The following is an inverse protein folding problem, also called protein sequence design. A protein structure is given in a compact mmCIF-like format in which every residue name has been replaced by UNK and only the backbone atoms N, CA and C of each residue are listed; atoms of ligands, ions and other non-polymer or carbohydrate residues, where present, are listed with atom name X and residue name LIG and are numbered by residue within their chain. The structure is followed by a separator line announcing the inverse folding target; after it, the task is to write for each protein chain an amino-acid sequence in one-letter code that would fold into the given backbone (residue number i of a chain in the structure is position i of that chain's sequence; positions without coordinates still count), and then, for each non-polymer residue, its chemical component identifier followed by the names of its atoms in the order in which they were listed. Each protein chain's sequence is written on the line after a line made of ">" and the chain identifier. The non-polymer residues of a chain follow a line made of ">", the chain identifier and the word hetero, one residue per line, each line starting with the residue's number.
data_IF_767084304639
#
_entry.id   IF_767084304639
#
_cell.length_a   1.000
_cell.length_b   1.000
_cell.length_c   1.000
_cell.angle_alpha   90.00
_cell.angle_beta   90.00
_cell.angle_gamma   90.00
#
_symmetry.space_group_name_H-M   'P 1'
#
loop_
_entity.id
_entity.type
_entity.pdbx_description
1 polymer ?
#
# COMPACT_ATOMS: atom_id res chain seq x y z
N UNK A 1 -29.70 -6.93 11.14
CA UNK A 1 -28.85 -6.54 10.50
C UNK A 1 -28.19 -5.65 10.93
N UNK A 2 -26.51 -6.40 12.01
CA UNK A 2 -26.10 -5.85 12.28
C UNK A 2 -24.79 -5.46 11.33
N UNK A 3 -24.41 -4.17 11.26
CA UNK A 3 -22.64 -3.65 11.04
C UNK A 3 -21.88 -3.58 11.83
N UNK A 4 -21.30 -5.01 11.24
CA UNK A 4 -19.60 -4.85 12.42
C UNK A 4 -18.86 -3.96 11.60
N UNK A 5 -18.84 -2.43 11.39
CA UNK A 5 -17.66 -1.65 11.12
C UNK A 5 -17.15 -2.12 12.38
N UNK A 6 -15.71 -2.97 11.77
CA UNK A 6 -14.58 -3.17 12.82
C UNK A 6 -13.71 -1.98 12.44
N UNK A 7 -13.69 -0.67 13.78
CA UNK A 7 -12.48 0.45 13.18
C UNK A 7 -11.27 -0.67 13.26
N UNK A 8 -11.13 -0.88 12.38
CA UNK A 8 -9.21 -1.45 11.92
C UNK A 8 -8.12 0.06 12.34
N UNK A 9 -7.34 -0.35 13.47
CA UNK A 9 -6.40 0.44 13.49
C UNK A 9 -5.78 1.16 12.15
N UNK A 10 -6.33 2.34 11.99
CA UNK A 10 -5.23 3.18 10.55
C UNK A 10 -3.65 3.05 11.46
N UNK A 11 -2.98 2.17 11.19
CA UNK A 11 -1.87 2.03 11.76
C UNK A 11 -1.16 3.36 10.78
N UNK A 12 -0.28 4.14 11.34
CA UNK A 12 0.43 5.21 10.58
C UNK A 12 1.96 4.69 10.12
N UNK A 13 2.03 5.22 8.83
CA UNK A 13 2.94 5.17 7.71
C UNK A 13 4.39 5.27 8.70
N UNK A 14 4.97 4.75 8.92
CA UNK A 14 6.26 4.19 9.98
C UNK A 14 7.67 4.11 8.91
N UNK A 15 8.72 4.80 8.94
CA UNK A 15 9.83 5.12 8.47
C UNK A 15 10.41 3.75 8.37
N UNK A 16 11.10 2.62 7.53
CA UNK A 16 11.63 1.68 7.53
C UNK A 16 13.10 2.22 7.71
N UNK A 17 13.72 2.00 9.34
CA UNK A 17 14.67 2.59 9.40
C UNK A 17 16.49 1.32 9.57
N UNK A 18 15.44 0.10 8.24
CA UNK A 18 16.99 -1.03 7.91
C UNK A 18 16.66 -1.24 6.57
N UNK A 19 15.72 -0.04 5.89
CA UNK A 19 15.98 -0.14 4.20
C UNK A 19 17.12 0.39 3.72
N UNK A 20 17.50 -0.05 2.79
CA UNK A 20 19.16 0.43 2.27
C UNK A 20 18.36 2.14 1.65
N UNK A 21 17.21 2.26 0.97
CA UNK A 21 16.54 3.41 0.45
C UNK A 21 15.39 3.94 1.18
N UNK A 22 15.11 5.36 1.28
CA UNK A 22 14.05 5.96 2.46
C UNK A 22 12.71 4.94 1.68
N UNK A 23 11.96 4.47 2.62
CA UNK A 23 10.94 3.48 2.41
C UNK A 23 10.15 3.77 3.87
N UNK A 24 9.29 3.68 3.60
CA UNK A 24 7.78 4.58 4.71
C UNK A 24 7.28 2.39 4.84
N UNK A 25 6.93 2.15 5.47
CA UNK A 25 5.32 0.80 5.83
C UNK A 25 4.61 1.11 6.61
N UNK A 26 3.50 0.60 6.09
CA UNK A 26 2.20 0.77 7.05
C UNK A 26 1.82 -1.38 6.84
N UNK A 27 1.27 -1.70 7.76
CA UNK A 27 1.34 -2.83 7.98
C UNK A 27 -0.80 -2.86 8.39
N UNK A 28 -1.41 -3.42 7.64
CA UNK A 28 -2.81 -3.77 7.62
C UNK A 28 -3.49 -4.57 7.49
N UNK A 29 -4.36 -5.26 8.54
CA UNK A 29 -5.59 -6.19 8.59
C UNK A 29 -6.93 -5.59 7.56
N UNK A 30 -7.09 -6.91 6.85
CA UNK A 30 -8.44 -6.65 6.16
C UNK A 30 -9.46 -7.93 6.53
N UNK A 31 -10.65 -8.04 6.91
CA UNK A 31 -11.61 -8.84 7.23
C UNK A 31 -12.50 -8.87 5.49
N UNK A 32 -12.20 -10.35 5.34
CA UNK A 32 -12.93 -10.32 3.71
C UNK A 32 -14.43 -10.94 4.16
N UNK A 33 -15.44 -10.77 2.96
CA UNK A 33 -16.51 -10.77 3.28
C UNK A 33 -16.79 -12.55 3.92
N UNK A 34 -16.02 -13.19 3.51
CA UNK A 34 -15.68 -14.58 4.21
C UNK A 34 -15.67 -14.96 5.90
N UNK A 35 -15.04 -13.59 6.60
CA UNK A 35 -14.30 -13.53 7.90
C UNK A 35 -13.17 -14.15 7.75
N UNK A 36 -12.35 -13.98 6.56
CA UNK A 36 -10.99 -14.67 6.25
C UNK A 36 -10.29 -13.12 6.81
N UNK A 37 -9.19 -13.25 7.60
CA UNK A 37 -8.45 -11.81 7.81
C UNK A 37 -7.33 -12.33 7.26
N UNK A 38 -6.82 -11.27 6.53
CA UNK A 38 -5.49 -11.24 5.63
C UNK A 38 -4.64 -9.73 6.03
N UNK A 39 -3.35 -9.77 6.53
CA UNK A 39 -2.34 -9.44 6.85
C UNK A 39 -1.60 -8.85 5.89
N UNK A 40 -2.04 -7.43 5.58
CA UNK A 40 -1.02 -6.99 4.47
C UNK A 40 0.20 -6.02 4.30
N UNK A 41 1.14 -5.92 3.93
CA UNK A 41 2.27 -4.58 4.07
C UNK A 41 1.86 -4.09 3.06
N UNK A 42 2.25 -2.78 3.55
CA UNK A 42 2.10 -1.20 1.64
C UNK A 42 3.18 -0.88 2.20
N UNK A 43 4.31 -0.79 1.32
CA UNK A 43 5.66 0.05 1.18
C UNK A 43 5.49 1.39 0.04
N UNK A 44 5.81 3.05 0.36
CA UNK A 44 6.43 3.59 -0.17
C UNK A 44 7.62 3.86 -0.15
N UNK A 45 8.41 3.31 -1.56
CA UNK A 45 10.10 3.09 -1.51
C UNK A 45 10.46 4.21 -2.55
N UNK A 46 10.71 5.20 -1.99
CA UNK A 46 11.69 6.03 -2.40
C UNK A 46 13.04 5.15 -4.39
N UNK A 47 12.61 6.44 -5.50
CA UNK A 47 13.40 5.49 -6.32
C UNK A 47 14.61 6.99 -6.81
N UNK A 48 15.49 6.93 -7.03
CA UNK A 48 17.19 7.04 -7.57
C UNK A 48 16.41 8.41 -8.25
N UNK A 49 15.20 7.95 -9.14
CA UNK A 49 15.06 9.13 -10.11
C UNK A 49 14.18 10.15 -9.97
N UNK A 50 14.41 11.16 -10.01
CA UNK A 50 13.45 12.45 -9.15
C UNK A 50 11.88 12.15 -9.95
N UNK A 51 11.45 12.85 -9.62
CA UNK A 51 9.71 13.93 -10.66
C UNK A 51 10.11 14.51 -11.46
N UNK A 52 9.09 13.61 -12.43
CA UNK A 52 9.59 14.64 -13.92
C UNK A 52 9.51 16.08 -14.21
N UNK A 53 8.00 16.68 -13.26
CA UNK A 53 7.62 17.83 -13.28
C UNK A 53 8.78 18.50 -12.59
N UNK A 54 8.74 18.07 -11.43
CA UNK A 54 8.98 18.85 -10.06
C UNK A 54 10.65 18.62 -9.27
N UNK A 55 11.30 17.90 -10.13
CA UNK A 55 12.42 16.95 -8.79
C UNK A 55 11.88 16.71 -7.91
N UNK A 56 11.12 16.44 -7.03
CA UNK A 56 11.21 15.82 -5.97
C UNK A 56 11.31 14.40 -5.78
N UNK A 57 11.35 13.67 -4.77
CA UNK A 57 11.18 12.24 -4.57
C UNK A 57 10.18 11.66 -5.11
N UNK A 58 10.72 10.68 -6.02
CA UNK A 58 9.15 9.62 -6.31
C UNK A 58 9.33 7.99 -5.37
N UNK A 59 8.49 7.74 -4.85
CA UNK A 59 7.97 6.95 -4.42
C UNK A 59 7.29 5.71 -5.61
N UNK A 60 7.82 4.66 -5.57
CA UNK A 60 6.77 3.67 -5.56
C UNK A 60 5.96 3.43 -4.73
N UNK A 61 4.80 2.46 -5.04
CA UNK A 61 3.88 1.61 -3.97
C UNK A 61 4.62 -0.21 -4.29
N UNK A 62 4.84 -0.50 -2.99
CA UNK A 62 4.24 -1.80 -3.09
C UNK A 62 3.68 -2.52 -2.19
N UNK A 63 2.54 -3.22 -2.29
CA UNK A 63 1.80 -4.34 -1.56
C UNK A 63 2.15 -5.89 -1.40
N UNK A 64 1.81 -6.30 -0.64
CA UNK A 64 2.48 -7.28 0.14
C UNK A 64 1.13 -8.38 0.67
N UNK A 65 0.72 -9.42 0.79
CA UNK A 65 0.09 -10.02 1.64
C UNK A 65 0.94 -11.36 2.59
N UNK A 66 0.37 -11.59 3.33
CA UNK A 66 0.92 -12.29 4.43
C UNK A 66 0.58 -13.84 4.17
N UNK A 67 1.68 -14.71 3.42
CA UNK A 67 1.13 -16.15 3.49
C UNK A 67 1.99 -17.02 4.11
N UNK A 68 1.34 -18.20 4.54
CA UNK A 68 2.05 -19.13 5.68
C UNK A 68 3.20 -19.77 5.62
N UNK A 69 2.75 -20.22 4.18
CA UNK A 69 3.82 -21.25 3.20
C UNK A 69 4.93 -19.90 2.87
N UNK A 70 4.75 -19.15 2.20
CA UNK A 70 5.66 -18.40 0.98
C UNK A 70 6.40 -16.70 1.84
N UNK A 71 5.55 -16.30 2.76
CA UNK A 71 5.53 -15.22 3.63
C UNK A 71 5.58 -14.10 3.03
N UNK A 72 6.01 -12.85 2.98
CA UNK A 72 4.86 -11.74 2.10
C UNK A 72 5.20 -12.16 0.75
N UNK A 73 3.96 -11.76 -0.13
CA UNK A 73 3.60 -11.88 -1.01
C UNK A 73 3.29 -11.13 -2.27
N UNK A 74 3.94 -10.86 -2.83
CA UNK A 74 4.04 -9.19 -3.78
C UNK A 74 2.28 -9.25 -4.73
N UNK A 75 1.70 -8.29 -4.26
CA UNK A 75 0.47 -7.96 -5.12
C UNK A 75 1.06 -6.92 -6.20
N UNK A 76 1.25 -7.59 -7.33
CA UNK A 76 1.53 -6.79 -8.87
C UNK A 76 0.56 -5.63 -9.41
N UNK A 77 -0.47 -5.60 -8.69
CA UNK A 77 -1.82 -5.18 -9.46
C UNK A 77 -1.77 -3.18 -8.81
N UNK A 78 -0.64 -3.41 -8.09
CA UNK A 78 -0.15 -1.78 -7.24
C UNK A 78 1.14 -1.30 -8.14
N UNK A 79 1.50 -2.46 -8.35
CA UNK A 79 3.14 -1.74 -8.77
C UNK A 79 3.33 -0.56 -10.00
N UNK A 80 2.20 -0.24 -10.47
CA UNK A 80 2.31 1.21 -11.68
C UNK A 80 2.11 2.26 -10.67
N UNK A 81 1.74 2.23 -9.95
CA UNK A 81 1.16 3.04 -8.69
C UNK A 81 2.73 4.26 -8.10
N UNK A 82 2.88 5.53 -7.99
CA UNK A 82 3.66 6.51 -7.55
C UNK A 82 2.99 7.35 -7.09
N UNK A 83 3.88 7.89 -6.15
CA UNK A 83 3.75 9.42 -5.50
C UNK A 83 5.48 9.90 -5.52
N UNK A 84 5.04 11.66 -5.96
CA UNK A 84 5.50 12.44 -5.52
C UNK A 84 5.47 13.63 -4.55
N UNK A 85 6.93 13.47 -4.40
CA UNK A 85 6.58 14.59 -2.30
C UNK A 85 7.70 15.49 -3.26
N UNK A 86 7.06 16.66 -3.17
CA UNK A 86 7.80 18.41 -3.23
C UNK A 86 6.76 19.18 -2.30
N UNK A 87 7.78 19.57 -1.53
CA UNK A 87 6.57 20.62 -1.20
C UNK A 87 6.39 22.34 -2.45
N UNK A 88 6.66 22.07 -3.28
CA UNK A 88 6.58 23.30 -4.11
C UNK A 88 5.58 23.01 -5.42
N UNK A 89 5.18 22.35 -5.86
CA UNK A 89 4.73 21.50 -6.39
C UNK A 89 3.23 20.63 -5.91
N UNK A 90 2.21 20.55 -6.87
CA UNK A 90 1.48 19.09 -7.22
C UNK A 90 2.14 18.50 -8.60
N UNK A 91 2.11 17.52 -8.41
CA UNK A 91 2.77 16.49 -9.36
C UNK A 91 1.83 15.45 -9.77
N UNK A 92 1.08 14.66 -10.62
CA UNK A 92 0.58 13.60 -10.88
C UNK A 92 0.74 13.30 -10.07
N UNK A 93 0.41 12.60 -8.98
CA UNK A 93 0.96 11.64 -8.09
C UNK A 93 0.41 10.85 -7.20
N UNK A 94 0.13 9.56 -7.33
CA UNK A 94 -1.71 9.29 -5.94
C UNK A 94 -0.37 9.44 -4.27
N UNK A 95 -1.53 10.09 -3.69
CA UNK A 95 -1.13 10.43 -2.68
C UNK A 95 -1.10 9.14 -1.72
N UNK A 96 -0.59 8.97 -0.27
CA UNK A 96 -0.85 7.48 0.27
C UNK A 96 -1.73 7.67 1.04
N UNK A 97 -2.31 8.00 1.36
CA UNK A 97 -4.14 8.04 1.68
C UNK A 97 -5.06 7.42 0.60
N UNK A 98 -4.66 8.27 -0.90
CA UNK A 98 -5.24 8.07 -2.23
C UNK A 98 -4.88 6.53 -2.39
N UNK A 99 -3.89 5.79 -2.51
CA UNK A 99 -3.25 4.50 -2.79
C UNK A 99 -4.11 3.66 -1.75
N UNK A 100 -3.94 4.26 -0.41
CA UNK A 100 -4.89 3.02 0.54
C UNK A 100 -6.05 2.98 0.33
N UNK A 101 -7.30 3.96 -0.31
CA UNK A 101 -8.38 4.14 -0.35
C UNK A 101 -8.88 3.02 -1.84
N UNK A 102 -7.72 2.93 -2.49
CA UNK A 102 -7.73 2.61 -3.73
C UNK A 102 -7.29 1.31 -3.77
N UNK A 103 -6.28 0.57 -2.38
CA UNK A 103 -5.67 -0.64 -2.12
C UNK A 103 -7.34 -1.25 -1.54
N UNK A 104 -7.72 -0.55 -0.79
CA UNK A 104 -9.25 -1.59 0.04
C UNK A 104 -10.07 -1.67 -0.50
N UNK A 105 -10.53 -0.59 -1.75
CA UNK A 105 -11.63 -0.40 -2.42
C UNK A 105 -11.46 -1.61 -3.83
N UNK A 106 -9.81 -2.20 -4.39
CA UNK A 106 -9.29 -3.75 -5.08
C UNK A 106 -9.68 -4.51 -4.38
N UNK A 107 -9.22 -4.48 -3.25
CA UNK A 107 -9.20 -5.80 -2.38
C UNK A 107 -10.40 -6.53 -1.62
N UNK A 108 -11.67 -5.38 -1.34
CA UNK A 108 -13.14 -5.30 -1.59
C UNK A 108 -13.58 -5.69 -2.81
N UNK A 109 -13.64 -5.07 -3.76
CA UNK A 109 -14.45 -5.55 -5.05
C UNK A 109 -13.36 -6.56 -5.57
N UNK A 110 -12.17 -7.07 -4.90
CA UNK A 110 -11.78 -8.60 -5.74
C UNK A 110 -12.62 -9.91 -5.73
N UNK A 111 -13.27 -10.17 -6.03
CA UNK A 111 -13.93 -11.39 -5.52
C UNK A 111 -13.30 -12.52 -6.04
N UNK A 112 -12.78 -13.52 -5.01
CA UNK A 112 -11.51 -14.33 -5.40
C UNK A 112 -10.15 -13.78 -5.82
N UNK A 113 -9.39 -13.50 -4.74
CA UNK A 113 -7.52 -14.16 -5.26
C UNK A 113 -8.30 -15.72 -4.91
N UNK A 114 -8.51 -16.47 -6.06
CA UNK A 114 -7.90 -18.03 -6.66
C UNK A 114 -6.51 -17.78 -5.97
N UNK A 115 -6.06 -18.06 -5.57
CA UNK A 115 -4.53 -18.74 -5.33
C UNK A 115 -4.04 -20.37 -5.88
N UNK A 116 -4.77 -20.35 -6.75
CA UNK A 116 -4.20 -21.53 -7.31
C UNK A 116 -2.84 -22.17 -7.49
#
# INVERSE_FOLDING_TARGET
>A
MGSVSGELEEGKWELDTQAYVETYIKEIILVEKEGIENRYRLSLISEEGPCKKCGGIRFRYLAEVWDDQNGWVRLNEFDDNYHCSNDVCDEDGLKPREFEKLFRSIRQNAKRIDLD
#
